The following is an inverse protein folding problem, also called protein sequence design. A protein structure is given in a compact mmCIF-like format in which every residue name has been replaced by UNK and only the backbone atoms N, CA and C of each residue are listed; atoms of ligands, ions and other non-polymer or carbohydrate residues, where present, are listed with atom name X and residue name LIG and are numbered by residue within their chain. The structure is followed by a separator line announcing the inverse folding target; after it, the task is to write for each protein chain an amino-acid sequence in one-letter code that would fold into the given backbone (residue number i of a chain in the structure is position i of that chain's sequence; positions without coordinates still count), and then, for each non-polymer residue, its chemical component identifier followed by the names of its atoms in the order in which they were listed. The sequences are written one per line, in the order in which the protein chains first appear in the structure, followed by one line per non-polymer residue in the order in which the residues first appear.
data_IF_653969171568
#
_entry.id   IF_653969171568
#
_cell.length_a   1.000
_cell.length_b   1.000
_cell.length_c   1.000
_cell.angle_alpha   90.00
_cell.angle_beta   90.00
_cell.angle_gamma   90.00
#
_symmetry.space_group_name_H-M   'P 1'
#
loop_
_entity.id
_entity.type
_entity.pdbx_description
1 polymer ?
#
# COMPACT_ATOMS: atom_id res chain seq x y z
N UNK A 1 22.01 -10.62 -12.76
CA UNK A 1 23.12 -10.26 -12.15
C UNK A 1 23.91 -11.04 -13.77
N UNK A 2 24.08 -12.58 -13.63
CA UNK A 2 24.92 -12.79 -14.62
C UNK A 2 24.62 -12.78 -16.29
N UNK A 3 22.99 -12.00 -16.59
CA UNK A 3 22.42 -11.99 -17.72
C UNK A 3 23.43 -10.19 -18.41
N UNK A 4 23.52 -9.22 -17.22
CA UNK A 4 24.09 -8.19 -17.38
C UNK A 4 25.84 -8.48 -17.72
N UNK A 5 26.25 -8.95 -17.13
CA UNK A 5 27.85 -9.13 -18.11
C UNK A 5 27.97 -9.66 -18.74
N UNK A 6 26.71 -10.74 -19.43
CA UNK A 6 26.59 -11.17 -20.92
C UNK A 6 26.36 -10.05 -21.90
N UNK A 7 25.50 -9.67 -21.38
CA UNK A 7 25.46 -8.35 -22.53
C UNK A 7 26.85 -7.25 -22.59
N UNK A 8 27.27 -7.14 -21.88
CA UNK A 8 28.38 -5.74 -21.54
C UNK A 8 29.24 -6.46 -22.26
N UNK A 9 29.66 -7.94 -22.36
CA UNK A 9 30.92 -8.49 -22.69
C UNK A 9 30.87 -8.77 -24.41
N UNK A 10 29.20 -8.92 -24.46
CA UNK A 10 28.87 -9.13 -26.04
C UNK A 10 29.23 -7.56 -26.78
N UNK A 11 28.87 -6.08 -26.19
CA UNK A 11 29.08 -5.03 -26.71
C UNK A 11 30.60 -4.81 -27.18
N UNK A 12 31.01 -5.05 -25.71
CA UNK A 12 32.89 -5.13 -25.83
C UNK A 12 33.35 -5.71 -27.06
N UNK A 13 33.32 -6.89 -27.38
CA UNK A 13 33.13 -8.01 -28.72
C UNK A 13 33.28 -6.71 -29.43
N UNK A 14 31.79 -6.67 -30.00
CA UNK A 14 31.87 -5.71 -30.86
C UNK A 14 32.56 -4.27 -31.28
N UNK A 15 32.68 -3.60 -30.24
CA UNK A 15 33.68 -2.84 -30.48
C UNK A 15 35.29 -3.20 -30.52
N UNK A 16 35.54 -3.73 -30.21
CA UNK A 16 36.94 -4.70 -29.58
C UNK A 16 37.26 -4.71 -31.40
N UNK A 17 35.94 -5.64 -32.26
CA UNK A 17 36.26 -6.27 -32.99
C UNK A 17 35.96 -5.04 -34.55
N UNK A 18 35.51 -3.96 -34.24
CA UNK A 18 35.62 -2.93 -35.20
C UNK A 18 36.72 -2.10 -34.95
N UNK A 19 36.99 -2.19 -33.74
CA UNK A 19 38.62 -1.06 -33.33
C UNK A 19 39.72 -1.85 -34.21
N UNK A 20 39.62 -3.26 -33.82
CA UNK A 20 40.81 -4.21 -34.56
C UNK A 20 40.85 -4.35 -36.15
N UNK A 21 39.63 -4.33 -36.48
CA UNK A 21 39.47 -4.24 -37.95
C UNK A 21 39.47 -2.94 -38.82
N UNK A 22 39.74 -2.29 -38.26
CA UNK A 22 39.90 -0.95 -38.98
C UNK A 22 41.69 -0.45 -38.53
N UNK A 23 41.83 -0.69 -37.45
CA UNK A 23 43.79 -0.63 -37.15
C UNK A 23 44.50 -1.62 -38.13
N UNK A 24 43.93 -2.72 -37.83
CA UNK A 24 44.58 -3.97 -39.04
C UNK A 24 44.78 -3.63 -40.59
N UNK A 25 43.62 -2.49 -41.16
CA UNK A 25 43.01 -2.44 -42.62
C UNK A 25 44.47 -2.16 -43.41
N UNK A 26 45.50 -2.02 -43.07
CA UNK A 26 46.82 -1.40 -43.99
C UNK A 26 47.96 -1.95 -43.20
N UNK A 27 47.51 -3.32 -42.60
CA UNK A 27 48.64 -3.94 -42.23
C UNK A 27 49.51 -5.19 -42.96
N UNK A 28 50.55 -5.68 -43.67
CA UNK A 28 51.02 -6.72 -44.23
C UNK A 28 51.47 -7.63 -43.16
N UNK A 29 50.73 -8.82 -43.59
CA UNK A 29 51.04 -10.03 -43.37
C UNK A 29 51.54 -10.23 -41.75
N UNK A 30 50.53 -10.08 -40.32
CA UNK A 30 50.78 -10.38 -38.99
C UNK A 30 49.60 -10.41 -38.36
N UNK A 31 48.47 -11.21 -38.33
CA UNK A 31 47.45 -11.94 -38.05
C UNK A 31 47.54 -11.64 -36.40
N UNK A 32 48.93 -11.70 -35.71
CA UNK A 32 48.82 -11.71 -34.38
C UNK A 32 48.39 -10.57 -33.89
N UNK A 33 48.92 -9.47 -34.96
CA UNK A 33 48.51 -7.87 -34.66
C UNK A 33 46.95 -7.81 -34.03
N UNK A 34 46.13 -8.31 -34.89
CA UNK A 34 44.97 -8.74 -34.89
C UNK A 34 44.37 -8.57 -33.68
N UNK A 35 44.89 -9.90 -33.26
CA UNK A 35 44.45 -10.49 -32.27
C UNK A 35 44.87 -9.86 -31.17
N UNK A 36 46.07 -9.51 -30.78
CA UNK A 36 46.83 -8.54 -29.71
C UNK A 36 45.72 -7.15 -29.04
N UNK A 37 45.60 -6.39 -30.73
CA UNK A 37 44.70 -5.35 -30.43
C UNK A 37 43.19 -5.33 -29.93
N UNK A 38 42.57 -6.72 -30.46
CA UNK A 38 41.37 -6.81 -30.03
C UNK A 38 41.11 -7.70 -28.41
N UNK A 39 42.42 -8.41 -28.38
CA UNK A 39 42.41 -8.45 -27.13
C UNK A 39 42.39 -7.38 -25.42
N UNK A 40 43.33 -6.41 -26.19
CA UNK A 40 43.66 -5.18 -25.47
C UNK A 40 42.64 -4.67 -25.49
N UNK A 41 41.53 -4.29 -26.72
CA UNK A 41 40.74 -3.37 -26.57
C UNK A 41 39.25 -3.55 -25.57
N UNK A 42 39.71 -5.23 -25.74
CA UNK A 42 38.37 -5.92 -25.23
C UNK A 42 38.51 -5.93 -23.49
N UNK A 43 39.91 -5.77 -23.14
CA UNK A 43 40.02 -5.82 -21.86
C UNK A 43 39.59 -4.68 -21.28
N UNK A 44 40.32 -3.65 -22.08
CA UNK A 44 39.81 -1.72 -21.79
C UNK A 44 38.54 -1.53 -21.38
N UNK A 45 37.94 -2.15 -22.95
CA UNK A 45 37.06 -1.98 -22.81
C UNK A 45 35.69 -2.42 -21.25
N UNK A 46 35.96 -3.52 -21.37
CA UNK A 46 35.17 -4.13 -20.27
C UNK A 46 35.40 -3.47 -18.66
N UNK A 47 37.11 -3.45 -18.60
CA UNK A 47 37.39 -2.61 -17.18
C UNK A 47 36.91 -0.95 -17.03
N UNK A 48 36.66 -0.35 -18.00
CA UNK A 48 36.05 0.71 -18.81
C UNK A 48 34.48 0.81 -18.06
N UNK A 49 33.67 -0.36 -18.77
CA UNK A 49 32.23 -0.60 -18.64
C UNK A 49 31.96 -1.53 -16.74
N UNK A 50 32.93 -1.68 -16.31
CA UNK A 50 32.64 -2.21 -14.70
C UNK A 50 33.20 -1.00 -13.94
N UNK A 51 34.05 -0.20 -14.29
CA UNK A 51 34.55 1.16 -14.00
C UNK A 51 33.79 2.60 -14.00
N UNK A 52 32.41 2.79 -14.86
CA UNK A 52 31.43 3.72 -14.80
C UNK A 52 30.68 3.32 -14.90
N UNK A 53 30.19 2.15 -16.18
CA UNK A 53 28.85 1.75 -16.67
C UNK A 53 27.96 1.30 -15.63
N UNK A 54 28.66 -0.12 -14.76
CA UNK A 54 28.18 -0.60 -13.58
C UNK A 54 27.92 0.15 -12.10
N UNK A 55 28.83 1.10 -12.37
CA UNK A 55 28.17 1.29 -10.64
C UNK A 55 26.43 2.51 -10.84
N UNK A 56 27.08 3.31 -11.94
CA UNK A 56 25.51 3.71 -12.27
C UNK A 56 24.01 3.31 -12.52
N UNK A 57 24.28 1.83 -13.15
CA UNK A 57 23.09 1.43 -13.37
C UNK A 57 22.98 0.78 -12.08
N UNK A 58 24.04 0.20 -11.01
CA UNK A 58 23.76 -0.19 -9.97
C UNK A 58 23.52 0.82 -8.82
N UNK A 59 23.74 1.84 -8.90
CA UNK A 59 22.96 2.98 -8.21
C UNK A 59 21.86 3.23 -8.33
N UNK A 60 20.73 3.53 -9.60
CA UNK A 60 20.31 3.73 -10.23
C UNK A 60 19.23 2.23 -9.84
N UNK A 61 19.20 1.06 -9.81
CA UNK A 61 18.76 -0.18 -9.53
C UNK A 61 18.60 -0.44 -8.04
N UNK A 62 19.46 -0.23 -7.26
CA UNK A 62 20.10 -0.88 -5.85
C UNK A 62 19.27 0.38 -4.94
N UNK A 63 19.57 1.83 -4.96
CA UNK A 63 18.71 3.12 -4.85
C UNK A 63 17.14 2.66 -4.33
N UNK A 64 16.65 2.83 -5.46
CA UNK A 64 15.25 2.49 -5.68
C UNK A 64 14.91 1.13 -5.10
N UNK A 65 15.50 0.29 -4.88
CA UNK A 65 15.18 -0.73 -4.13
C UNK A 65 14.85 -0.89 -2.63
N UNK A 66 15.95 -0.27 -2.44
CA UNK A 66 16.39 -0.35 -1.07
C UNK A 66 15.45 0.97 -0.13
N UNK A 67 15.40 2.16 -1.22
CA UNK A 67 14.35 3.22 -0.70
C UNK A 67 12.90 2.23 -0.56
N UNK A 68 12.35 1.80 -1.24
CA UNK A 68 11.17 1.34 -1.33
C UNK A 68 10.96 -0.41 -0.29
N UNK A 69 11.83 -1.03 -0.07
CA UNK A 69 12.14 -1.84 1.06
C UNK A 69 11.85 -0.97 2.31
N UNK A 70 12.87 -0.11 2.54
CA UNK A 70 12.12 0.86 3.57
C UNK A 70 11.19 1.53 3.96
N UNK A 71 10.25 1.55 2.85
CA UNK A 71 8.66 2.32 3.18
C UNK A 71 7.65 1.15 3.46
N UNK A 72 8.41 -0.17 3.23
CA UNK A 72 7.53 -1.20 4.04
C UNK A 72 8.29 -1.47 5.44
N UNK A 73 9.18 -1.11 5.67
CA UNK A 73 10.13 -1.28 6.90
C UNK A 73 9.71 -0.38 8.17
N UNK A 74 8.12 -0.32 8.53
CA UNK A 74 7.64 -0.01 9.20
C UNK A 74 6.81 -0.90 10.89
N UNK A 75 7.24 -0.60 12.04
CA UNK A 75 7.16 -1.91 13.12
C UNK A 75 5.45 -2.42 12.56
N UNK A 76 4.67 -1.84 12.37
CA UNK A 76 3.69 -2.17 12.24
C UNK A 76 3.49 -3.46 11.16
N UNK A 77 4.03 -2.85 10.20
CA UNK A 77 3.86 -4.22 8.41
C UNK A 77 4.92 -5.21 8.95
N UNK A 78 5.99 -5.13 9.98
CA UNK A 78 6.17 -6.58 10.49
C UNK A 78 5.82 -7.23 11.34
N UNK A 79 4.39 -6.40 12.16
CA UNK A 79 3.80 -7.67 13.08
C UNK A 79 2.52 -8.74 11.92
N UNK A 80 2.00 -7.60 10.82
CA UNK A 80 1.37 -8.31 9.85
C UNK A 80 2.25 -9.53 8.98
N UNK A 81 3.34 -8.86 8.60
CA UNK A 81 4.19 -10.57 7.92
C UNK A 81 4.07 -11.18 9.35
N UNK A 82 4.37 -11.51 10.70
CA UNK A 82 4.53 -12.34 11.55
C UNK A 82 3.33 -13.43 11.57
N UNK A 83 1.92 -12.68 11.65
CA UNK A 83 0.86 -13.08 12.00
C UNK A 83 -0.02 -12.87 10.74
N UNK A 84 0.11 -12.37 9.41
CA UNK A 84 -0.72 -12.95 8.51
C UNK A 84 0.36 -12.59 7.33
N UNK A 85 0.84 -13.82 6.98
CA UNK A 85 2.44 -13.67 5.90
C UNK A 85 1.45 -13.02 4.62
N UNK A 86 0.21 -13.72 4.31
CA UNK A 86 -0.31 -13.72 2.76
C UNK A 86 -0.91 -12.70 2.52
N UNK A 87 -1.25 -11.65 3.39
CA UNK A 87 -1.73 -10.37 3.43
C UNK A 87 -0.45 -9.59 3.14
N UNK A 88 0.81 -9.47 4.17
CA UNK A 88 1.66 -8.82 3.92
C UNK A 88 2.64 -9.59 2.14
N UNK A 89 2.44 -10.52 1.61
CA UNK A 89 2.81 -10.43 0.82
C UNK A 89 1.93 -9.89 -0.64
N UNK A 90 1.09 -9.81 0.13
CA UNK A 90 0.14 -9.04 -1.20
C UNK A 90 0.38 -7.73 -0.95
N UNK A 91 0.15 -7.18 0.20
CA UNK A 91 0.84 -5.89 0.09
C UNK A 91 2.14 -5.63 -0.60
N UNK A 92 2.86 -6.30 -0.79
CA UNK A 92 4.28 -6.10 -0.56
C UNK A 92 3.93 -6.04 -2.55
N UNK A 93 3.72 -7.34 -2.90
CA UNK A 93 3.21 -7.53 -4.06
C UNK A 93 3.33 -6.44 -4.93
N UNK A 94 1.94 -5.65 -4.74
CA UNK A 94 0.95 -4.92 -5.20
C UNK A 94 1.76 -3.37 -5.16
N UNK A 95 2.45 -3.14 -3.75
CA UNK A 95 3.37 -2.05 -4.13
C UNK A 95 4.36 -2.03 -4.76
N UNK A 96 5.34 -3.12 -5.03
CA UNK A 96 6.28 -2.96 -6.16
C UNK A 96 5.92 -3.40 -7.20
N UNK A 97 4.63 -4.12 -7.39
CA UNK A 97 4.40 -4.14 -9.13
C UNK A 97 3.54 -2.96 -10.09
N UNK A 98 3.29 -1.75 -8.85
CA UNK A 98 3.03 -0.24 -8.86
C UNK A 98 4.25 0.17 -9.23
N UNK A 99 5.50 0.11 -8.36
CA UNK A 99 6.68 0.70 -8.83
C UNK A 99 7.21 0.39 -10.60
N UNK A 100 7.07 -1.29 -10.10
CA UNK A 100 7.69 -1.70 -11.49
C UNK A 100 7.25 -1.23 -13.02
N UNK A 101 5.82 -0.84 -13.02
CA UNK A 101 5.24 -0.58 -14.00
C UNK A 101 5.22 1.09 -14.04
N UNK A 102 6.27 1.98 -13.37
CA UNK A 102 6.89 3.16 -13.59
C UNK A 102 5.61 4.57 -12.93
N UNK A 103 4.85 3.47 -11.69
CA UNK A 103 3.67 4.65 -11.45
C UNK A 103 4.76 4.89 -9.89
N UNK A 104 4.34 6.37 -9.85
CA UNK A 104 4.94 7.26 -8.47
C UNK A 104 4.27 6.38 -7.38
N UNK A 105 5.47 6.86 -6.49
CA UNK A 105 5.40 6.71 -4.71
C UNK A 105 4.00 6.53 -4.33
N UNK A 106 3.03 7.59 -4.40
CA UNK A 106 1.82 8.57 -4.40
C UNK A 106 1.34 7.01 -4.72
N UNK A 107 0.87 6.92 -6.00
CA UNK A 107 0.33 5.86 -6.65
C UNK A 107 0.10 4.34 -5.91
N UNK A 108 1.52 3.91 -5.60
CA UNK A 108 1.87 2.79 -4.78
C UNK A 108 1.00 2.87 -3.62
N UNK A 109 1.07 3.68 -3.06
CA UNK A 109 0.14 4.37 -1.75
C UNK A 109 -1.45 4.38 -1.29
N UNK A 110 -1.51 4.62 -2.68
CA UNK A 110 -3.20 4.78 -2.74
C UNK A 110 -3.43 3.19 -3.57
N UNK A 111 -2.62 2.40 -3.82
CA UNK A 111 -3.13 0.76 -3.96
C UNK A 111 -2.67 0.12 -2.77
N UNK A 112 -1.81 0.64 -2.38
CA UNK A 112 -2.04 -0.03 -0.62
C UNK A 112 -2.88 0.25 0.48
N UNK A 113 -3.63 1.07 -0.08
CA UNK A 113 -5.28 2.32 0.48
C UNK A 113 -5.93 0.96 0.45
N UNK A 114 -6.23 0.94 -1.44
CA UNK A 114 -7.41 -0.12 -1.69
C UNK A 114 -7.43 -1.21 -1.15
N UNK A 115 -6.50 -1.77 -0.40
CA UNK A 115 -6.40 -3.40 0.42
C UNK A 115 -6.91 -3.60 1.69
N UNK A 116 -7.29 -2.25 2.29
CA UNK A 116 -7.45 -2.11 3.79
C UNK A 116 -8.32 -2.71 3.87
N UNK A 117 -9.97 -2.46 3.35
CA UNK A 117 -10.75 -2.36 3.70
C UNK A 117 -11.21 -4.19 3.82
N UNK A 118 -10.55 -4.93 2.69
CA UNK A 118 -10.49 -6.48 2.43
C UNK A 118 -9.19 -6.84 4.01
N UNK A 119 -8.79 -5.91 4.32
CA UNK A 119 -7.66 -6.60 5.29
C UNK A 119 -8.65 -6.52 6.81
N UNK A 120 -9.24 -5.53 6.50
CA UNK A 120 -9.88 -5.24 8.24
C UNK A 120 -11.44 -5.73 7.95
N UNK A 121 -11.73 -6.71 6.46
CA UNK A 121 -12.64 -7.32 6.96
C UNK A 121 -12.59 -8.80 7.39
N UNK A 122 -11.07 -8.94 6.85
CA UNK A 122 -10.69 -10.49 7.52
C UNK A 122 -10.46 -10.70 9.06
N UNK A 123 -10.08 -9.62 9.32
CA UNK A 123 -9.19 -9.86 10.51
C UNK A 123 -10.02 -8.95 11.79
N UNK A 124 -11.16 -7.92 11.13
CA UNK A 124 -11.67 -6.62 12.33
C UNK A 124 -12.73 -8.06 13.29
N UNK A 125 -13.32 -8.55 12.75
CA UNK A 125 -14.66 -9.55 13.21
C UNK A 125 -14.15 -10.67 14.23
N UNK A 126 -13.05 -10.79 14.42
CA UNK A 126 -12.14 -11.88 15.51
C UNK A 126 -10.97 -11.03 16.16
N UNK A 127 -10.78 -9.59 15.98
CA UNK A 127 -9.80 -9.31 16.76
C UNK A 127 -10.70 -8.66 18.69
N UNK A 128 -9.57 -8.46 19.27
CA UNK A 128 -10.18 -7.99 20.38
C UNK A 128 -10.92 -6.65 20.75
N UNK A 129 -11.58 -7.00 21.64
CA UNK A 129 -12.48 -5.49 21.62
C UNK A 129 -11.59 -4.26 21.74
N UNK A 130 -10.42 -3.83 22.45
CA UNK A 130 -9.76 -2.89 22.45
C UNK A 130 -9.51 -2.57 21.19
N UNK A 131 -8.86 -3.36 20.33
CA UNK A 131 -8.32 -3.15 18.79
C UNK A 131 -9.61 -2.89 17.94
N UNK A 132 -10.80 -3.55 17.94
CA UNK A 132 -11.83 -2.44 17.65
C UNK A 132 -11.77 -1.30 17.54
N UNK A 133 -11.94 -0.64 19.19
CA UNK A 133 -12.09 0.41 19.42
C UNK A 133 -11.60 1.47 18.93
N UNK A 134 -9.91 1.04 19.55
CA UNK A 134 -8.89 1.80 18.21
C UNK A 134 -8.73 1.97 16.79
N UNK A 135 -9.47 0.91 16.43
CA UNK A 135 -9.66 1.25 14.93
C UNK A 135 -11.27 1.93 14.84
N UNK A 136 -12.19 1.92 15.50
CA UNK A 136 -12.92 3.19 14.79
C UNK A 136 -12.31 4.21 14.97
N UNK A 137 -11.58 4.31 16.78
CA UNK A 137 -10.87 6.01 16.86
C UNK A 137 -9.96 6.49 15.84
N UNK A 138 -9.07 5.29 15.19
CA UNK A 138 -8.65 5.92 14.08
C UNK A 138 -9.04 6.33 12.52
N UNK A 139 -10.13 5.75 12.40
CA UNK A 139 -11.26 5.85 11.43
C UNK A 139 -11.92 7.08 11.34
N UNK A 140 -12.30 7.89 12.51
CA UNK A 140 -12.38 8.63 12.81
C UNK A 140 -11.79 9.74 12.56
N UNK A 141 -10.46 9.79 12.83
CA UNK A 141 -9.59 10.67 12.70
C UNK A 141 -9.59 10.75 11.76
N UNK A 142 -8.99 10.12 10.66
CA UNK A 142 -8.76 10.11 9.21
C UNK A 142 -9.40 10.78 8.32
N UNK A 143 -11.09 10.25 8.75
CA UNK A 143 -11.91 10.73 8.01
C UNK A 143 -12.15 12.28 8.44
N UNK A 144 -11.84 12.69 9.75
CA UNK A 144 -12.16 13.94 10.02
C UNK A 144 -11.19 14.95 9.27
N UNK A 145 -10.29 14.29 9.45
CA UNK A 145 -9.14 15.53 8.80
C UNK A 145 -8.88 15.50 7.09
N UNK A 146 -9.75 14.63 6.49
CA UNK A 146 -10.21 14.45 5.31
C UNK A 146 -11.04 15.53 4.89
N UNK A 147 -12.52 15.28 5.58
CA UNK A 147 -13.14 16.30 5.70
C UNK A 147 -12.81 17.64 6.19
N UNK A 148 -12.17 17.60 6.49
CA UNK A 148 -11.41 19.64 7.04
C UNK A 148 -10.69 19.77 5.59
N UNK A 149 -9.92 18.99 5.30
CA UNK A 149 -8.71 19.34 3.92
C UNK A 149 -9.75 19.33 2.32
N UNK A 150 -10.75 18.81 2.64
CA UNK A 150 -11.80 19.06 0.80
C UNK A 150 -12.26 18.19 0.90
N UNK A 151 -13.86 18.95 0.78
CA UNK A 151 -15.11 17.92 0.73
C UNK A 151 -15.10 17.06 -0.36
N UNK A 152 -14.33 16.71 -1.41
CA UNK A 152 -14.21 15.74 -2.10
C UNK A 152 -12.83 14.19 -1.76
N UNK A 153 -12.81 14.64 -0.58
CA UNK A 153 -11.76 13.67 -0.24
C UNK A 153 -11.83 12.48 1.05
N UNK A 154 -12.85 12.96 1.70
CA UNK A 154 -13.55 12.14 2.46
C UNK A 154 -14.06 10.51 1.56
N UNK A 155 -15.00 11.00 0.66
CA UNK A 155 -15.63 9.81 -0.06
C UNK A 155 -13.97 8.71 -0.83
N UNK A 156 -13.95 9.13 -1.20
CA UNK A 156 -13.15 8.34 -2.09
C UNK A 156 -12.40 7.88 -1.17
N UNK A 157 -11.96 8.06 -0.25
CA UNK A 157 -11.24 7.56 1.13
C UNK A 157 -11.97 6.07 1.76
N UNK A 158 -13.35 6.17 1.85
CA UNK A 158 -14.04 5.34 1.98
C UNK A 158 -14.78 4.60 1.42
N UNK A 159 -14.50 4.45 -0.35
CA UNK A 159 -15.09 3.47 -1.30
C UNK A 159 -13.59 3.93 -1.89
N UNK A 160 -12.79 3.67 -2.46
CA UNK A 160 -11.71 3.08 -3.32
C UNK A 160 -12.01 2.27 -4.67
N UNK A 161 -12.75 1.58 -4.94
CA UNK A 161 -13.30 0.76 -5.78
C UNK A 161 -13.69 1.53 -6.89
N UNK A 162 -14.28 3.41 -6.31
CA UNK A 162 -15.04 3.58 -7.53
C UNK A 162 -13.85 4.67 -8.49
N UNK A 163 -12.68 3.95 -8.44
CA UNK A 163 -11.63 4.96 -9.62
C UNK A 163 -11.12 5.81 -8.74
N UNK A 164 -11.68 7.09 -8.26
CA UNK A 164 -10.72 8.18 -7.92
C UNK A 164 -9.72 7.13 -6.69
N UNK A 165 -8.16 7.72 -7.34
CA UNK A 165 -7.13 7.22 -6.80
C UNK A 165 -6.96 8.83 -5.75
N UNK A 166 -7.43 8.43 -4.43
CA UNK A 166 -6.62 9.33 -3.27
C UNK A 166 -5.38 9.27 -2.87
N UNK A 167 -4.32 10.39 -2.95
CA UNK A 167 -3.04 10.17 -2.42
C UNK A 167 -3.36 11.16 -0.53
N UNK A 168 -3.95 9.71 0.40
CA UNK A 168 -4.23 10.44 1.13
C UNK A 168 -2.77 10.86 2.67
N UNK A 169 -1.66 10.46 2.28
CA UNK A 169 -0.83 10.89 2.57
C UNK A 169 -0.61 12.58 2.60
N UNK A 170 -1.72 12.69 1.33
CA UNK A 170 -0.97 14.43 1.38
C UNK A 170 -1.99 15.23 2.22
N UNK A 171 -3.49 14.57 2.92
CA UNK A 171 -4.13 15.12 3.86
C UNK A 171 -4.46 14.63 4.92
N UNK A 172 -4.19 13.46 5.27
CA UNK A 172 -3.83 12.62 6.87
C UNK A 172 -3.05 13.20 7.56
N UNK A 173 -2.65 13.44 8.21
CA UNK A 173 -1.04 13.93 9.43
C UNK A 173 -0.61 12.82 9.55
N UNK A 174 0.80 12.65 9.59
CA UNK A 174 1.89 11.69 9.75
C UNK A 174 1.32 11.23 11.35
N UNK A 175 0.80 11.40 12.07
CA UNK A 175 0.52 11.51 14.09
C UNK A 175 -0.61 10.42 13.07
N UNK A 176 -1.68 10.61 12.65
CA UNK A 176 -3.24 10.06 12.33
C UNK A 176 -2.71 8.89 11.45
N UNK A 177 -1.69 8.71 10.48
CA UNK A 177 -1.43 7.57 9.66
C UNK A 177 -0.97 6.49 10.57
N UNK A 178 -0.13 7.19 11.96
CA UNK A 178 1.20 6.35 12.45
C UNK A 178 0.07 5.65 13.56
N UNK A 179 -1.05 6.35 14.01
CA UNK A 179 -2.09 5.68 15.05
C UNK A 179 -3.10 4.78 14.05
N UNK A 180 -3.55 4.95 12.62
CA UNK A 180 -4.56 4.34 11.83
C UNK A 180 -3.64 2.76 11.84
N UNK A 181 -2.22 2.83 11.14
CA UNK A 181 -1.26 1.76 11.33
C UNK A 181 -1.21 1.10 12.30
N UNK A 182 -1.05 1.71 13.40
CA UNK A 182 -0.80 0.31 14.63
C UNK A 182 -2.38 0.09 14.97
N UNK A 183 -3.62 0.37 15.26
CA UNK A 183 -4.57 -0.17 15.08
C UNK A 183 -5.23 -1.38 13.83
N UNK A 184 -4.70 -0.86 12.71
CA UNK A 184 -4.42 -1.98 11.94
C UNK A 184 -3.52 -3.09 12.29
N UNK A 185 -2.33 -2.89 12.76
CA UNK A 185 -1.42 -4.43 13.57
C UNK A 185 -2.23 -4.88 14.95
N UNK A 186 -2.56 -3.73 15.66
CA UNK A 186 -3.42 -4.57 16.66
C UNK A 186 -4.50 -5.76 16.56
N UNK A 187 -5.40 -5.35 15.02
CA UNK A 187 -6.65 -5.75 14.61
C UNK A 187 -6.13 -6.90 14.31
N UNK A 188 -4.82 -7.20 13.79
CA UNK A 188 -4.28 -9.09 13.21
C UNK A 188 -3.93 -9.46 14.26
N UNK A 189 -2.92 -8.58 15.34
CA UNK A 189 -2.40 -9.35 16.26
C UNK A 189 -3.18 -9.91 17.15
N UNK A 190 -4.30 -9.37 17.25
CA UNK A 190 -5.45 -9.92 18.65
C UNK A 190 -6.09 -10.95 17.86
N UNK A 191 -6.36 -10.77 16.25
CA UNK A 191 -7.41 -11.86 15.63
C UNK A 191 -6.77 -13.38 16.07
N UNK A 192 -5.64 -13.50 15.86
CA UNK A 192 -4.53 -14.70 16.45
C UNK A 192 -4.55 -14.89 17.38
N UNK A 193 -4.03 -13.96 18.16
CA UNK A 193 -3.22 -14.17 19.82
C UNK A 193 -4.68 -14.24 20.62
N UNK A 194 -5.40 -13.72 20.84
CA UNK A 194 -6.84 -14.00 21.64
C UNK A 194 -8.11 -13.32 20.45
N UNK A 195 -8.34 -14.06 19.72
CA UNK A 195 -9.24 -14.23 19.00
C UNK A 195 -10.40 -14.34 19.49
N UNK A 196 -11.60 -13.56 19.26
CA UNK A 196 -12.94 -13.74 19.88
C UNK A 196 -14.05 -14.13 18.67
N UNK A 197 -15.09 -14.79 18.85
CA UNK A 197 -16.31 -14.67 18.28
C UNK A 197 -16.67 -14.02 17.36
N UNK A 198 -16.86 -14.04 16.61
CA UNK A 198 -17.99 -13.06 15.59
C UNK A 198 -19.13 -12.81 16.09
N UNK A 199 -19.58 -11.57 16.73
CA UNK A 199 -20.72 -11.15 18.04
C UNK A 199 -22.28 -11.99 16.72
N UNK A 200 -22.87 -12.25 17.29
CA UNK A 200 -24.30 -12.45 16.58
C UNK A 200 -24.92 -11.18 16.01
N UNK A 201 -25.92 -11.65 15.69
CA UNK A 201 -27.16 -10.16 15.05
C UNK A 201 -27.98 -10.21 16.66
N UNK A 202 -28.15 -11.40 17.21
CA UNK A 202 -29.03 -10.68 18.24
C UNK A 202 -28.27 -10.23 19.39
N UNK A 203 -26.98 -10.52 19.37
CA UNK A 203 -26.14 -9.78 20.79
C UNK A 203 -26.14 -8.06 20.32
N UNK A 204 -26.11 -7.58 18.56
CA UNK A 204 -25.83 -6.35 18.28
C UNK A 204 -26.79 -5.58 18.01
N UNK A 205 -28.05 -6.35 17.71
CA UNK A 205 -29.57 -5.99 17.44
C UNK A 205 -30.09 -4.67 18.76
N UNK A 206 -29.97 -5.18 19.37
CA UNK A 206 -30.20 -4.18 20.91
C UNK A 206 -29.48 -3.16 21.35
N UNK A 207 -27.97 -3.47 20.56
CA UNK A 207 -27.31 -2.30 20.77
C UNK A 207 -27.42 -1.16 19.88
N UNK A 208 -27.53 -1.34 18.27
CA UNK A 208 -27.44 -0.89 17.04
C UNK A 208 -28.89 -0.17 17.46
N UNK A 209 -30.15 -0.69 17.89
CA UNK A 209 -31.84 -0.50 17.70
C UNK A 209 -31.59 1.11 17.92
N UNK A 210 -31.43 1.67 19.26
CA UNK A 210 -31.32 2.99 19.52
C UNK A 210 -30.03 4.19 18.78
N UNK A 211 -29.19 3.55 18.88
CA UNK A 211 -27.89 4.12 17.57
C UNK A 211 -28.76 4.49 16.30
N UNK A 212 -29.27 3.45 15.53
CA UNK A 212 -30.04 3.76 14.60
C UNK A 212 -31.13 4.66 14.56
N UNK A 213 -32.33 4.87 15.47
CA UNK A 213 -32.82 5.38 16.01
C UNK A 213 -32.55 6.86 15.98
N UNK A 214 -31.45 7.14 16.62
CA UNK A 214 -31.00 8.24 16.97
C UNK A 214 -30.75 9.32 15.76
N UNK A 215 -29.83 8.35 15.15
CA UNK A 215 -29.32 8.95 13.89
C UNK A 215 -30.37 9.20 12.80
N UNK A 216 -31.08 7.99 12.76
CA UNK A 216 -32.65 8.22 11.88
C UNK A 216 -33.53 9.56 12.26
N UNK A 217 -33.33 9.59 13.66
CA UNK A 217 -34.31 11.55 13.87
C UNK A 217 -33.44 12.39 13.10
N UNK A 218 -31.60 12.66 12.91
CA UNK A 218 -31.06 13.26 12.94
C UNK A 218 -31.22 13.43 11.26
N UNK A 219 -30.96 12.76 10.93
CA UNK A 219 -30.44 12.31 9.23
C UNK A 219 -31.60 12.33 8.76
N UNK A 220 -32.87 11.18 9.19
CA UNK A 220 -34.52 11.37 8.44
C UNK A 220 -33.56 10.00 7.32
N UNK A 221 -34.52 10.62 5.65
CA UNK A 221 -34.43 9.92 4.68
C UNK A 221 -32.69 9.65 4.45
N UNK A 222 -31.65 10.44 4.60
CA UNK A 222 -30.53 10.38 4.18
C UNK A 222 -29.77 9.59 4.95
N UNK A 223 -29.94 8.91 5.98
CA UNK A 223 -29.23 7.71 6.68
C UNK A 223 -29.69 6.48 5.67
N UNK A 224 -30.66 6.37 4.36
CA UNK A 224 -29.97 5.17 3.53
C UNK A 224 -29.06 5.59 2.35
N UNK A 225 -28.44 6.31 2.62
CA UNK A 225 -27.36 6.82 1.61
C UNK A 225 -26.03 6.26 2.39
N UNK A 226 -26.16 5.39 3.48
CA UNK A 226 -25.14 4.69 4.22
C UNK A 226 -25.45 3.61 3.43
N UNK A 227 -26.10 2.49 3.65
CA UNK A 227 -27.12 1.29 2.76
C UNK A 227 -26.70 0.89 1.31
N UNK A 228 -26.97 2.48 0.72
CA UNK A 228 -26.49 2.03 -0.52
C UNK A 228 -25.30 3.22 -1.13
N UNK A 229 -24.44 3.41 -0.78
CA UNK A 229 -23.59 4.50 -0.56
C UNK A 229 -22.60 4.79 -2.15
N UNK A 230 -23.35 4.32 -3.48
CA UNK A 230 -22.63 3.91 -4.32
C UNK A 230 -23.36 4.27 -5.97
N UNK A 231 -24.49 5.25 -5.56
CA UNK A 231 -25.01 5.48 -6.35
C UNK A 231 -25.16 6.55 -6.97
N UNK A 232 -25.12 7.17 -8.26
CA UNK A 232 -24.79 8.24 -9.44
C UNK A 232 -25.17 9.47 -8.71
N UNK A 233 -26.23 9.67 -7.68
CA UNK A 233 -26.74 10.85 -7.02
C UNK A 233 -26.50 10.81 -6.10
N UNK A 234 -25.72 10.16 -5.01
CA UNK A 234 -25.42 9.86 -3.49
C UNK A 234 -24.57 11.54 -3.41
N UNK A 235 -24.91 11.72 -2.31
CA UNK A 235 -24.55 13.48 -1.39
C UNK A 235 -23.28 12.59 -1.25
N UNK A 236 -22.17 12.47 -1.47
CA UNK A 236 -20.71 12.18 -0.92
C UNK A 236 -20.15 13.06 0.40
N UNK A 237 -20.62 14.04 0.66
CA UNK A 237 -20.64 14.92 1.97
C UNK A 237 -20.94 14.34 2.77
N UNK A 238 -22.60 14.13 2.68
CA UNK A 238 -23.25 13.26 3.44
C UNK A 238 -23.16 12.20 4.00
N UNK A 239 -22.62 11.34 3.01
CA UNK A 239 -22.24 10.28 3.62
C UNK A 239 -20.78 10.17 4.16
N UNK A 240 -20.01 11.06 4.34
CA UNK A 240 -18.80 10.99 5.09
C UNK A 240 -19.31 11.87 6.37
N UNK A 241 -20.09 12.57 6.50
CA UNK A 241 -20.67 12.96 8.00
C UNK A 241 -21.65 12.10 8.58
N UNK A 242 -22.33 11.41 8.12
CA UNK A 242 -23.06 10.34 8.40
C UNK A 242 -22.01 9.05 8.85
N UNK A 243 -21.70 8.90 8.36
CA UNK A 243 -20.50 7.73 8.23
C UNK A 243 -19.46 8.48 9.93
N UNK A 244 -19.29 9.49 9.93
CA UNK A 244 -18.18 9.50 11.00
C UNK A 244 -18.98 9.61 12.26
N UNK A 245 -20.49 10.18 12.04
CA UNK A 245 -21.14 10.07 13.50
C UNK A 245 -21.50 8.85 13.46
N UNK A 246 -21.82 7.93 12.61
CA UNK A 246 -22.43 6.44 13.44
C UNK A 246 -21.00 5.95 14.11
N UNK A 247 -19.27 5.81 13.42
CA UNK A 247 -18.36 5.48 14.48
C UNK A 247 -18.18 6.08 15.68
N UNK A 248 -18.66 7.92 15.84
CA UNK A 248 -18.86 8.44 16.75
C UNK A 248 -19.75 7.77 17.69
N UNK A 249 -20.73 7.19 17.48
CA UNK A 249 -21.85 6.90 18.32
C UNK A 249 -21.28 5.62 18.76
N UNK A 250 -20.86 4.91 17.98
CA UNK A 250 -20.33 3.59 18.55
C UNK A 250 -19.16 3.60 19.87
N UNK A 251 -18.53 4.41 19.74
CA UNK A 251 -17.35 4.96 20.57
C UNK A 251 -18.01 5.92 22.06
N UNK A 252 -19.41 6.03 21.73
CA UNK A 252 -20.16 6.52 22.96
C UNK A 252 -20.86 5.72 23.96
N UNK A 253 -20.76 4.15 23.36
CA UNK A 253 -21.50 2.89 23.91
C UNK A 253 -20.30 2.60 24.82
N UNK A 254 -20.96 1.60 26.39
CA UNK A 254 -19.91 1.04 26.42
C UNK A 254 -18.75 0.39 25.96
N UNK A 255 -17.32 0.26 26.17
CA UNK A 255 -16.58 -0.28 25.22
C UNK A 255 -16.73 -1.69 24.87
N UNK A 256 -17.76 -2.37 25.16
CA UNK A 256 -17.53 -4.11 25.11
C UNK A 256 -19.08 -3.44 23.59
N UNK A 257 -19.85 -2.83 23.80
CA UNK A 257 -20.94 -3.25 23.37
C UNK A 257 -20.43 -2.60 22.23
N UNK A 258 -19.68 -1.22 22.03
CA UNK A 258 -19.44 -0.54 20.85
C UNK A 258 -18.66 -1.30 20.12
N UNK A 259 -17.61 -2.31 20.46
CA UNK A 259 -16.47 -2.84 20.13
C UNK A 259 -17.15 -3.83 19.14
N UNK A 260 -18.53 -4.76 20.36
CA UNK A 260 -19.33 -5.68 19.52
C UNK A 260 -19.99 -5.47 18.36
N UNK A 261 -20.49 -4.27 18.16
CA UNK A 261 -21.07 -3.33 16.76
C UNK A 261 -20.24 -3.44 16.13
N UNK A 262 -18.39 -2.76 15.98
CA UNK A 262 -17.84 -2.73 14.89
C UNK A 262 -17.43 -3.93 14.61
N UNK A 263 -16.97 -4.85 15.42
CA UNK A 263 -16.96 -6.03 15.24
C UNK A 263 -17.74 -6.97 13.89
N UNK A 264 -19.23 -7.01 14.35
CA UNK A 264 -20.28 -7.51 13.54
C UNK A 264 -20.46 -6.52 12.38
N UNK A 265 -20.06 -5.42 11.85
CA UNK A 265 -20.51 -4.74 11.08
C UNK A 265 -19.27 -5.07 10.09
N UNK A 266 -17.91 -5.09 10.48
CA UNK A 266 -16.92 -5.31 9.33
C UNK A 266 -17.08 -6.70 9.03
N UNK A 267 -18.03 -7.57 9.90
CA UNK A 267 -17.85 -8.68 9.18
C UNK A 267 -19.22 -9.19 7.80
N UNK A 268 -20.13 -8.08 7.95
CA UNK A 268 -21.06 -7.50 6.96
C UNK A 268 -20.67 -7.93 5.43
N UNK A 269 -20.54 -7.84 4.40
CA UNK A 269 -20.40 -8.42 3.14
C UNK A 269 -21.38 -7.29 2.27
#
# INVERSE_FOLDING_TARGET
MAWLNAVIVGCCGIVAAGVASIAYRNSKNNNHLYYIIFIVTMILSFGASQAFILPIIKAESSTTTTSNEKLLDHSALKLIKWYDTESYNRIKNEFYQVIKEGQSKEEAMAALHNMIPTFVQKHLPNASDEAAIKYAEAKVRELTELMQNGEDLCYPFLFPQMGQTLNSTKYISDTTREVSLAALSNIVRTSFVSSQDIPSVEEVSSILEPVIYTELNKYGQDLALIQEPVMNKTDKIKVCEITIKMYKSFLQLPSVEGSKVIRYLAAQK
#
